data_IF_826370921075
#
_entry.id   IF_826370921075
#
_cell.length_a   1.000
_cell.length_b   1.000
_cell.length_c   1.000
_cell.angle_alpha   90.00
_cell.angle_beta   90.00
_cell.angle_gamma   90.00
#
_symmetry.space_group_name_H-M   'P 1'
#
loop_
_entity.id
_entity.type
_entity.pdbx_description
1 polymer ?
#
# COMPACT_ATOMS: atom_id res chain seq x y z
N UNK A 1 -22.53 35.68 -48.77
CA UNK A 1 -23.14 34.41 -48.44
C UNK A 1 -22.46 33.53 -47.92
N UNK A 2 -21.44 33.05 -49.04
CA UNK A 2 -20.62 32.17 -49.10
C UNK A 2 -19.51 32.12 -48.32
N UNK A 3 -18.89 33.86 -47.70
CA UNK A 3 -17.94 34.11 -47.02
C UNK A 3 -18.25 33.37 -45.54
N UNK A 4 -19.70 33.86 -45.49
CA UNK A 4 -20.57 33.77 -43.53
C UNK A 4 -20.38 32.39 -43.31
N UNK A 5 -20.69 31.51 -44.49
CA UNK A 5 -20.71 29.83 -44.18
C UNK A 5 -19.53 29.55 -44.35
N UNK A 6 -18.24 29.95 -44.35
CA UNK A 6 -17.22 29.23 -44.00
C UNK A 6 -16.63 29.91 -42.66
N UNK A 7 -16.85 30.75 -42.02
CA UNK A 7 -16.37 31.40 -41.13
C UNK A 7 -17.33 31.06 -39.76
N UNK A 8 -18.50 30.60 -40.40
CA UNK A 8 -19.35 29.70 -39.02
C UNK A 8 -18.93 28.27 -38.63
N UNK A 9 -18.68 27.89 -40.29
CA UNK A 9 -17.82 25.73 -40.12
C UNK A 9 -16.58 25.99 -39.16
N UNK A 10 -15.61 27.30 -39.47
CA UNK A 10 -14.35 27.02 -39.29
C UNK A 10 -14.41 27.75 -37.79
N UNK A 11 -15.26 28.65 -37.09
CA UNK A 11 -15.48 28.61 -35.78
C UNK A 11 -16.11 27.32 -34.89
N UNK A 12 -17.01 26.66 -35.82
CA UNK A 12 -17.28 25.45 -34.97
C UNK A 12 -16.37 24.28 -34.93
N UNK A 13 -15.79 23.74 -36.15
CA UNK A 13 -14.75 23.16 -35.68
C UNK A 13 -13.79 23.80 -34.63
N UNK A 14 -13.53 24.82 -34.60
CA UNK A 14 -12.73 25.35 -33.81
C UNK A 14 -12.90 25.03 -32.20
N UNK A 15 -14.06 25.20 -32.17
CA UNK A 15 -14.84 24.63 -30.63
C UNK A 15 -14.59 23.60 -30.55
N UNK A 16 -15.23 22.66 -31.57
CA UNK A 16 -15.22 21.26 -31.58
C UNK A 16 -13.77 20.97 -31.21
N UNK A 17 -12.75 21.25 -31.93
CA UNK A 17 -11.37 20.80 -31.46
C UNK A 17 -11.22 21.11 -30.53
N UNK A 18 -11.58 22.51 -30.02
CA UNK A 18 -10.93 23.13 -28.12
C UNK A 18 -11.82 22.46 -27.12
N UNK A 19 -13.16 21.66 -27.29
CA UNK A 19 -13.66 20.77 -26.60
C UNK A 19 -13.03 19.74 -26.56
N UNK A 20 -12.88 19.33 -27.70
CA UNK A 20 -11.85 17.67 -27.85
C UNK A 20 -10.87 17.61 -27.27
N UNK A 21 -10.06 18.95 -27.49
CA UNK A 21 -8.72 18.97 -27.07
C UNK A 21 -9.01 19.45 -25.40
N UNK A 22 -10.05 20.01 -24.57
CA UNK A 22 -10.09 20.28 -23.39
C UNK A 22 -11.05 18.43 -22.89
N UNK A 23 -11.02 17.96 -23.45
CA UNK A 23 -11.42 16.81 -23.18
C UNK A 23 -9.91 15.74 -23.02
N UNK A 24 -9.30 15.81 -23.35
CA UNK A 24 -7.85 15.68 -22.96
C UNK A 24 -6.79 15.85 -21.98
N UNK A 25 -7.19 17.29 -21.65
CA UNK A 25 -6.09 18.06 -21.12
C UNK A 25 -7.21 18.72 -19.80
N UNK A 26 -7.13 17.35 -18.95
CA UNK A 26 -7.23 17.51 -17.21
C UNK A 26 -6.51 16.52 -16.56
N UNK A 27 -5.27 16.21 -17.04
CA UNK A 27 -4.59 16.01 -16.00
C UNK A 27 -2.49 16.04 -16.06
N UNK A 28 -2.20 18.00 -15.80
CA UNK A 28 -1.17 18.18 -15.52
C UNK A 28 -0.88 18.70 -13.94
N UNK A 29 -0.17 17.47 -13.27
CA UNK A 29 0.17 17.82 -11.87
C UNK A 29 1.47 17.24 -12.33
N UNK A 30 2.68 17.65 -12.95
CA UNK A 30 4.03 17.42 -13.16
C UNK A 30 4.49 17.84 -12.02
N UNK A 31 4.62 16.49 -11.43
CA UNK A 31 5.62 16.85 -9.62
C UNK A 31 6.62 15.81 -9.78
N UNK A 32 7.68 14.99 -10.25
CA UNK A 32 8.87 14.18 -10.09
C UNK A 32 8.07 13.05 -9.29
N UNK A 33 7.92 12.02 -9.74
CA UNK A 33 7.25 10.44 -9.74
C UNK A 33 8.39 10.33 -8.45
N UNK A 34 7.77 10.55 -7.01
CA UNK A 34 8.00 9.73 -6.27
C UNK A 34 7.63 8.28 -6.16
N UNK A 35 8.13 6.91 -6.29
CA UNK A 35 7.77 5.66 -6.56
C UNK A 35 6.22 5.58 -5.88
N UNK A 36 5.15 5.34 -7.07
CA UNK A 36 3.98 5.56 -6.69
C UNK A 36 3.86 4.32 -5.35
N UNK A 37 3.51 4.75 -4.19
CA UNK A 37 3.50 4.01 -2.53
C UNK A 37 2.13 3.06 -2.90
N UNK A 38 2.16 2.04 -3.23
CA UNK A 38 0.91 1.40 -3.60
C UNK A 38 0.22 1.59 -1.74
N UNK A 39 -1.27 2.37 -1.40
CA UNK A 39 -2.05 2.43 -0.56
C UNK A 39 -2.24 1.30 0.33
N UNK A 40 -2.53 1.57 1.75
CA UNK A 40 -2.83 0.16 2.35
C UNK A 40 -3.81 0.38 3.02
N UNK A 41 -5.08 -0.49 3.06
CA UNK A 41 -5.95 -0.56 3.75
C UNK A 41 -5.62 -0.49 5.01
N UNK A 42 -6.46 1.16 5.41
CA UNK A 42 -6.33 1.57 6.69
C UNK A 42 -5.47 2.96 6.75
N UNK A 43 -5.21 3.52 5.53
CA UNK A 43 -4.39 4.34 5.18
C UNK A 43 -5.90 5.37 5.23
N UNK A 44 -5.25 6.60 5.55
CA UNK A 44 -6.29 8.19 5.12
C UNK A 44 -5.59 8.85 3.88
N UNK A 45 -6.07 8.72 2.86
CA UNK A 45 -5.45 9.74 1.49
C UNK A 45 -6.33 10.86 1.22
N UNK A 46 -5.99 11.36 0.43
CA UNK A 46 -6.74 12.34 0.13
C UNK A 46 -6.70 12.16 -1.75
N UNK A 47 -8.12 12.26 -2.20
CA UNK A 47 -8.68 11.76 -3.79
C UNK A 47 -9.90 12.61 -4.01
N UNK A 48 -9.86 12.40 -5.12
CA UNK A 48 -11.02 13.08 -5.91
C UNK A 48 -12.49 12.49 -5.90
N UNK A 49 -13.62 12.53 -5.01
CA UNK A 49 -14.42 11.17 -4.66
C UNK A 49 -15.55 11.41 -5.84
N UNK A 50 -16.32 10.85 -6.29
CA UNK A 50 -17.95 11.42 -7.39
C UNK A 50 -19.18 11.33 -5.87
N UNK A 51 -20.07 11.89 -6.24
CA UNK A 51 -20.84 11.76 -5.03
C UNK A 51 -21.78 10.73 -6.54
N UNK A 52 -22.35 10.06 -5.23
CA UNK A 52 -23.59 8.75 -5.65
C UNK A 52 -24.52 9.36 -6.49
N UNK A 53 -25.06 10.42 -6.51
CA UNK A 53 -26.13 11.11 -7.38
C UNK A 53 -26.10 12.36 -8.00
N UNK A 54 -24.88 12.88 -8.47
CA UNK A 54 -24.53 14.23 -9.12
C UNK A 54 -22.89 14.15 -9.86
N UNK A 55 -22.82 14.74 -10.75
CA UNK A 55 -21.80 14.59 -11.16
C UNK A 55 -20.82 15.53 -10.60
N UNK A 56 -20.60 15.53 -9.66
CA UNK A 56 -19.50 16.38 -8.42
C UNK A 56 -18.71 15.44 -7.91
N UNK A 57 -17.48 15.83 -8.32
CA UNK A 57 -16.47 15.46 -7.59
C UNK A 57 -15.79 16.47 -6.42
N UNK A 58 -15.60 15.81 -5.60
CA UNK A 58 -14.75 16.58 -4.30
C UNK A 58 -13.39 16.10 -3.97
N UNK A 59 -12.44 17.02 -3.87
CA UNK A 59 -11.18 16.67 -3.16
C UNK A 59 -11.07 16.70 -1.40
N UNK A 60 -11.31 15.28 -1.60
CA UNK A 60 -11.50 15.04 0.10
C UNK A 60 -10.56 13.86 0.71
N UNK A 61 -10.48 13.60 1.81
CA UNK A 61 -9.79 12.70 2.43
C UNK A 61 -10.84 11.12 2.34
N UNK A 62 -9.98 10.05 2.56
CA UNK A 62 -11.30 9.13 2.31
C UNK A 62 -10.35 7.72 2.85
N UNK A 63 -10.99 7.26 3.71
CA UNK A 63 -9.97 5.98 3.92
C UNK A 63 -10.30 4.76 3.12
N UNK A 64 -9.42 4.36 2.68
CA UNK A 64 -8.48 2.89 2.13
C UNK A 64 -8.86 1.88 2.57
N UNK A 65 -9.98 1.10 1.72
CA UNK A 65 -10.48 -0.68 2.23
C UNK A 65 -9.83 -1.64 1.89
N UNK A 66 -9.75 -1.75 -0.17
CA UNK A 66 -9.09 -2.41 -0.80
C UNK A 66 -8.75 -2.18 -1.77
N UNK A 67 -7.73 -2.69 -2.12
CA UNK A 67 -6.77 -2.19 -3.04
C UNK A 67 -6.95 -3.49 -4.08
N UNK A 68 -7.23 -3.04 -5.41
CA UNK A 68 -6.55 -4.11 -6.36
C UNK A 68 -5.93 -3.88 -7.40
N UNK A 69 -5.76 -4.17 -8.82
CA UNK A 69 -5.22 -3.96 -9.69
C UNK A 69 -6.14 -2.37 -10.40
N UNK A 70 -7.21 -2.71 -10.33
CA UNK A 70 -7.63 -1.97 -11.44
C UNK A 70 -8.60 -0.63 -10.91
N UNK A 71 -9.19 -0.97 -9.12
CA UNK A 71 -9.54 0.12 -8.68
C UNK A 71 -9.48 0.08 -7.03
N UNK A 72 -9.60 1.28 -6.07
CA UNK A 72 -9.46 1.34 -4.83
C UNK A 72 -10.73 1.48 -4.18
N UNK A 73 -10.96 0.77 -3.58
CA UNK A 73 -12.32 0.60 -2.57
C UNK A 73 -12.23 1.63 -1.24
N UNK A 74 -12.89 3.10 -1.19
CA UNK A 74 -13.04 3.87 -0.03
C UNK A 74 -14.29 4.12 0.57
N UNK A 75 -13.82 4.35 1.97
CA UNK A 75 -14.77 5.35 2.51
C UNK A 75 -14.73 6.74 2.66
N UNK A 76 -15.95 7.76 2.43
CA UNK A 76 -15.56 8.87 2.56
C UNK A 76 -15.54 9.68 4.31
N UNK A 77 -14.39 10.57 4.11
CA UNK A 77 -14.31 11.15 5.62
C UNK A 77 -15.14 12.84 5.24
N UNK A 78 -16.29 13.26 6.43
CA UNK A 78 -16.79 14.58 6.47
C UNK A 78 -16.12 15.12 7.49
N UNK A 79 -15.76 16.80 7.43
CA UNK A 79 -15.98 17.38 8.52
C UNK A 79 -17.09 17.82 9.12
N UNK A 80 -18.05 17.94 8.57
CA UNK A 80 -19.59 18.15 9.36
C UNK A 80 -19.33 17.54 10.29
N UNK A 81 -20.28 17.36 11.28
CA UNK A 81 -20.79 16.73 12.52
C UNK A 81 -21.54 16.00 11.99
N UNK A 82 -21.62 14.44 12.53
CA UNK A 82 -22.57 13.67 11.85
C UNK A 82 -23.09 12.27 13.26
N UNK A 83 -22.60 12.85 14.55
CA UNK A 83 -22.70 12.84 15.83
C UNK A 83 -24.61 12.32 15.74
N UNK A 84 -25.39 12.55 15.45
CA UNK A 84 -26.67 12.18 16.05
C UNK A 84 -26.71 11.21 14.66
N UNK A 85 -26.09 10.38 13.38
CA UNK A 85 -26.15 9.73 13.02
C UNK A 85 -25.38 8.03 13.30
N UNK A 86 -26.17 6.69 12.79
CA UNK A 86 -25.37 5.44 13.79
C UNK A 86 -24.63 4.68 12.05
N UNK A 87 -24.62 5.23 11.27
CA UNK A 87 -23.73 5.12 9.97
C UNK A 87 -22.91 5.60 9.98
N UNK A 88 -22.19 7.01 11.19
CA UNK A 88 -21.27 7.76 11.04
C UNK A 88 -20.30 7.30 11.91
N UNK A 89 -19.13 7.22 12.41
CA UNK A 89 -17.73 7.46 13.48
C UNK A 89 -17.30 8.05 13.01
N UNK A 90 -16.95 9.14 14.62
CA UNK A 90 -15.89 10.09 15.05
C UNK A 90 -14.77 9.66 14.62
N UNK A 91 -13.84 9.96 14.22
CA UNK A 91 -12.63 9.80 13.92
C UNK A 91 -11.82 11.07 14.29
N UNK A 92 -10.52 10.81 15.06
CA UNK A 92 -9.78 12.08 15.54
C UNK A 92 -8.59 12.15 14.59
N UNK A 93 -8.61 13.83 14.23
CA UNK A 93 -8.28 14.50 12.70
C UNK A 93 -6.63 14.86 13.06
N UNK A 94 -6.39 15.35 13.91
CA UNK A 94 -4.91 15.82 14.71
C UNK A 94 -3.79 14.95 14.16
N UNK A 95 -4.12 13.54 14.33
CA UNK A 95 -2.84 12.47 13.79
C UNK A 95 -2.92 12.91 12.62
N UNK A 96 -3.64 13.02 11.23
CA UNK A 96 -3.21 13.58 10.04
C UNK A 96 -3.96 14.34 9.32
N UNK A 97 -4.20 15.30 10.02
CA UNK A 97 -4.45 17.05 9.74
C UNK A 97 -4.02 17.45 10.98
N UNK A 98 -2.61 17.84 11.42
CA UNK A 98 -2.13 18.64 12.40
C UNK A 98 -3.21 20.20 12.28
N UNK A 99 -3.55 21.06 11.52
CA UNK A 99 -3.88 22.16 11.94
C UNK A 99 -5.49 22.19 11.80
N UNK A 100 -6.30 20.69 12.01
CA UNK A 100 -7.69 20.82 12.18
C UNK A 100 -8.33 20.93 13.70
N UNK A 101 -8.52 21.70 13.79
CA UNK A 101 -8.98 22.53 15.53
C UNK A 101 -10.55 21.04 15.91
N UNK A 102 -10.84 20.23 14.74
CA UNK A 102 -12.33 19.49 15.17
C UNK A 102 -11.69 18.42 14.76
N UNK A 103 -12.62 16.96 15.04
CA UNK A 103 -12.85 15.45 14.51
C UNK A 103 -13.36 15.54 13.14
N UNK A 104 -12.99 14.58 12.93
CA UNK A 104 -13.83 14.30 11.19
C UNK A 104 -14.89 12.84 11.74
N UNK A 105 -15.90 13.21 10.65
CA UNK A 105 -16.67 11.63 10.62
C UNK A 105 -16.07 10.87 9.15
N UNK A 106 -16.56 9.33 9.83
CA UNK A 106 -16.06 8.25 8.49
C UNK A 106 -17.71 7.64 8.15
N UNK A 107 -17.85 8.04 7.53
CA UNK A 107 -19.46 7.43 6.72
C UNK A 107 -18.97 6.18 6.12
N UNK A 108 -19.66 5.22 7.15
CA UNK A 108 -20.02 3.53 7.59
C UNK A 108 -20.85 3.08 6.52
N UNK A 109 -21.67 3.76 5.32
CA UNK A 109 -23.07 2.87 5.13
C UNK A 109 -22.48 2.40 3.96
N UNK A 110 -21.51 2.83 2.92
CA UNK A 110 -21.39 2.28 1.86
C UNK A 110 -19.74 2.43 1.39
N UNK A 111 -19.09 1.61 0.73
CA UNK A 111 -17.50 1.89 -0.01
C UNK A 111 -18.02 2.77 -1.43
N UNK A 112 -17.08 3.53 -1.89
CA UNK A 112 -17.20 3.76 -3.26
C UNK A 112 -15.46 3.43 -3.71
N UNK A 113 -15.84 3.14 -5.16
CA UNK A 113 -15.23 2.30 -6.04
C UNK A 113 -14.53 4.08 -6.47
N UNK A 114 -13.07 4.34 -6.68
CA UNK A 114 -12.55 4.82 -7.25
C UNK A 114 -10.89 4.79 -8.26
N UNK A 115 -11.07 5.39 -9.28
CA UNK A 115 -9.39 4.66 -10.20
C UNK A 115 -8.24 5.40 -8.95
N UNK A 116 -7.11 4.33 -9.92
CA UNK A 116 -5.58 4.68 -9.36
C UNK A 116 -5.21 6.10 -9.17
N UNK A 117 -5.80 6.66 -10.32
CA UNK A 117 -5.19 8.07 -10.70
C UNK A 117 -5.83 9.13 -9.62
N UNK A 118 -6.96 8.81 -9.33
CA UNK A 118 -8.15 10.07 -8.74
C UNK A 118 -7.38 9.88 -7.17
N UNK A 119 -6.75 9.32 -6.57
CA UNK A 119 -5.79 9.34 -5.67
C UNK A 119 -4.36 10.26 -5.45
N UNK A 120 -4.44 11.15 -4.74
CA UNK A 120 -3.40 11.99 -4.70
C UNK A 120 -2.41 11.80 -3.39
N UNK A 121 -2.49 12.06 -2.43
CA UNK A 121 -1.27 11.56 -1.44
C UNK A 121 -2.01 11.46 -0.04
N UNK A 122 -1.11 10.35 0.83
CA UNK A 122 -1.21 9.79 1.98
C UNK A 122 -1.40 11.00 2.70
N UNK A 123 -2.05 10.86 3.94
CA UNK A 123 -2.59 11.98 4.94
C UNK A 123 -2.19 11.27 6.41
N UNK A 124 -2.34 10.09 6.18
CA UNK A 124 -2.22 9.01 7.43
C UNK A 124 -2.33 7.47 7.45
N UNK A 125 -2.91 7.19 8.80
CA UNK A 125 -3.53 5.89 9.35
C UNK A 125 -4.87 6.46 10.49
N UNK A 126 -5.99 5.62 9.99
CA UNK A 126 -6.47 5.56 10.70
C UNK A 126 -6.84 5.22 12.21
N UNK A 127 -6.91 5.79 13.41
CA UNK A 127 -7.08 4.79 14.87
C UNK A 127 -8.10 3.49 14.72
N UNK A 128 -7.17 2.71 15.67
CA UNK A 128 -7.13 1.54 15.90
C UNK A 128 -8.77 0.87 16.17
N UNK A 129 -9.41 1.91 16.63
CA UNK A 129 -11.40 1.72 17.37
C UNK A 129 -12.06 2.09 15.90
N UNK A 130 -11.69 3.02 15.20
CA UNK A 130 -12.93 3.27 14.14
C UNK A 130 -12.35 2.23 12.78
N UNK A 131 -11.25 1.73 12.73
CA UNK A 131 -10.68 1.07 12.03
C UNK A 131 -10.96 -0.31 12.36
N UNK A 132 -11.40 -1.08 13.38
CA UNK A 132 -11.59 -1.91 13.72
C UNK A 132 -13.62 -1.95 13.18
N UNK A 133 -14.12 -0.92 13.45
CA UNK A 133 -15.69 -0.99 12.96
C UNK A 133 -15.80 -1.15 11.76
N UNK A 134 -14.70 -0.77 10.78
CA UNK A 134 -14.56 -0.72 9.42
C UNK A 134 -14.24 -2.30 9.18
N UNK A 135 -14.03 -2.93 9.65
CA UNK A 135 -13.47 -4.31 9.73
C UNK A 135 -14.58 -5.40 9.66
N UNK A 136 -15.21 -4.68 10.54
CA UNK A 136 -16.66 -5.37 11.15
C UNK A 136 -17.80 -5.78 10.22
N UNK A 137 -17.91 -4.22 9.44
CA UNK A 137 -18.90 -3.90 8.17
C UNK A 137 -18.35 -4.36 6.92
N UNK A 138 -17.29 -4.50 6.51
CA UNK A 138 -17.00 -4.42 5.44
C UNK A 138 -15.71 -5.01 4.97
N UNK A 139 -15.77 -5.50 3.69
CA UNK A 139 -14.67 -6.38 3.43
C UNK A 139 -13.46 -5.34 3.54
N UNK A 140 -12.17 -5.76 3.43
CA UNK A 140 -10.90 -5.47 3.71
C UNK A 140 -9.61 -6.31 3.19
N UNK A 141 -8.91 -5.53 2.36
CA UNK A 141 -7.89 -6.69 1.71
C UNK A 141 -7.25 -5.86 0.62
N UNK A 142 -5.95 -6.43 0.44
CA UNK A 142 -5.24 -6.36 -0.78
C UNK A 142 -5.10 -7.47 -1.77
N UNK A 143 -5.72 -7.24 -2.92
CA UNK A 143 -5.50 -8.16 -3.94
C UNK A 143 -4.34 -7.70 -4.71
N UNK A 144 -3.08 -8.42 -4.53
CA UNK A 144 -2.07 -8.20 -5.15
C UNK A 144 -2.24 -7.61 -6.81
N UNK A 145 -2.30 -6.13 -6.72
CA UNK A 145 -2.15 -5.79 -8.18
C UNK A 145 -1.12 -6.88 -9.16
N UNK A 146 -1.33 -8.03 -10.20
CA UNK A 146 -0.73 -8.16 -11.69
C UNK A 146 -0.65 -6.82 -11.64
N UNK A 147 1.04 -6.52 -11.97
CA UNK A 147 1.07 -5.37 -12.97
C UNK A 147 0.04 -5.94 -14.61
N UNK A 148 -1.00 -5.35 -15.31
CA UNK A 148 -1.28 -5.94 -16.35
C UNK A 148 -0.31 -6.25 -16.85
N UNK A 149 -0.82 -7.62 -18.05
CA UNK A 149 0.59 -8.20 -18.51
C UNK A 149 1.71 -7.29 -19.65
N UNK A 150 1.19 -6.10 -19.86
CA UNK A 150 1.55 -4.93 -20.43
C UNK A 150 2.93 -4.33 -19.87
N UNK A 151 2.79 -4.44 -18.52
CA UNK A 151 3.79 -3.94 -17.52
C UNK A 151 5.29 -5.07 -17.02
N UNK A 152 4.59 -6.35 -17.42
CA UNK A 152 5.66 -7.48 -17.64
C UNK A 152 6.44 -7.87 -18.50
N UNK A 153 5.95 -7.70 -19.51
CA UNK A 153 6.35 -7.76 -20.93
C UNK A 153 7.73 -7.05 -21.36
N UNK A 154 8.71 -7.93 -21.36
CA UNK A 154 10.41 -7.60 -21.41
C UNK A 154 10.39 -6.30 -22.47
N UNK A 155 10.75 -5.15 -22.09
CA UNK A 155 11.13 -3.99 -23.09
C UNK A 155 11.39 -4.54 -24.51
N UNK A 156 11.12 -3.97 -25.91
CA UNK A 156 11.44 -5.30 -26.71
C UNK A 156 12.22 -4.92 -26.62
N UNK A 157 13.73 -5.86 -27.37
CA UNK A 157 14.85 -5.19 -27.22
C UNK A 157 14.61 -4.75 -28.39
N UNK A 158 15.48 -3.94 -28.50
CA UNK A 158 15.87 -2.73 -29.63
C UNK A 158 16.48 -3.73 -30.42
N UNK A 159 15.68 -4.33 -31.08
CA UNK A 159 16.95 -4.81 -32.23
C UNK A 159 17.77 -3.83 -33.57
N UNK A 160 18.60 -3.03 -33.08
CA UNK A 160 19.26 -2.03 -33.31
C UNK A 160 19.76 -2.43 -35.37
N UNK A 161 19.17 -2.93 -36.24
CA UNK A 161 19.52 -2.92 -36.98
C UNK A 161 18.18 -2.94 -38.27
N UNK A 162 18.32 -1.71 -38.64
CA UNK A 162 18.42 -1.54 -40.08
C UNK A 162 18.23 0.04 -40.56
N UNK A 163 18.50 0.01 -41.79
CA UNK A 163 18.90 1.25 -42.24
C UNK A 163 18.00 2.42 -42.47
N UNK A 164 18.45 3.79 -42.54
CA UNK A 164 18.32 5.21 -42.84
C UNK A 164 17.56 5.24 -44.01
N UNK A 165 16.48 4.76 -44.67
CA UNK A 165 15.95 5.00 -46.03
C UNK A 165 15.64 6.35 -46.15
N UNK A 166 16.23 7.13 -46.95
CA UNK A 166 15.53 8.54 -47.67
C UNK A 166 14.19 8.27 -47.97
N UNK A 167 13.65 9.36 -47.39
CA UNK A 167 12.45 9.99 -48.57
C UNK A 167 12.76 11.36 -48.60
N UNK A 168 12.54 12.10 -49.57
CA UNK A 168 12.63 13.14 -50.32
C UNK A 168 11.59 14.03 -49.60
N UNK A 169 11.73 15.25 -49.37
CA UNK A 169 10.81 16.07 -50.07
C UNK A 169 11.82 17.42 -50.69
N UNK A 170 11.55 17.67 -51.63
CA UNK A 170 11.93 18.96 -52.84
C UNK A 170 11.17 20.28 -51.79
N UNK A 171 11.38 21.02 -52.35
CA UNK A 171 12.11 22.01 -53.06
C UNK A 171 12.62 23.70 -52.19
N UNK A 172 13.80 23.99 -52.57
CA UNK A 172 14.15 25.09 -52.71
C UNK A 172 15.51 25.43 -52.28
N UNK A 173 16.16 25.87 -53.53
CA UNK A 173 17.47 25.76 -53.77
C UNK A 173 18.32 27.07 -53.45
N UNK A 174 19.59 27.19 -53.54
CA UNK A 174 20.43 28.58 -53.93
C UNK A 174 20.95 29.34 -53.02
N UNK A 175 21.88 29.01 -51.88
CA UNK A 175 23.29 29.87 -52.66
C UNK A 175 24.60 29.57 -51.22
N UNK A 176 25.27 28.54 -51.84
CA UNK A 176 26.55 28.93 -52.02
C UNK A 176 27.04 29.89 -51.18
N UNK A 177 28.56 29.62 -50.15
CA UNK A 177 29.66 29.05 -50.99
C UNK A 177 31.04 29.25 -49.89
N UNK A 178 31.95 28.84 -49.74
CA UNK A 178 33.23 29.23 -49.04
C UNK A 178 32.94 29.27 -47.07
N UNK A 179 33.44 28.39 -46.20
CA UNK A 179 35.27 28.71 -46.34
C UNK A 179 35.79 27.97 -44.75
N UNK A 180 36.46 26.44 -44.98
CA UNK A 180 37.68 26.98 -44.87
C UNK A 180 37.91 26.16 -43.00
N UNK A 181 38.99 25.42 -42.42
CA UNK A 181 39.58 24.97 -41.23
C UNK A 181 38.88 24.34 -40.23
N UNK A 182 38.96 22.71 -39.88
CA UNK A 182 40.56 22.00 -39.41
C UNK A 182 40.36 21.32 -38.56
N UNK A 183 41.09 20.32 -38.29
CA UNK A 183 41.25 19.26 -37.42
C UNK A 183 41.21 19.43 -36.14
N UNK A 184 40.57 19.09 -35.21
CA UNK A 184 41.24 18.62 -33.65
C UNK A 184 40.70 17.08 -32.85
N UNK A 185 41.10 16.19 -33.23
CA UNK A 185 41.10 14.79 -32.45
C UNK A 185 41.31 15.60 -30.74
N UNK A 186 40.43 15.06 -29.85
CA UNK A 186 40.72 15.01 -28.75
C UNK A 186 39.78 13.88 -27.60
N UNK A 187 40.38 12.46 -27.08
CA UNK A 187 40.49 12.26 -26.07
C UNK A 187 39.03 12.13 -25.21
N UNK A 188 37.84 11.46 -25.35
CA UNK A 188 37.34 11.54 -24.07
C UNK A 188 37.60 9.91 -23.33
N UNK A 189 38.02 9.80 -22.06
CA UNK A 189 38.69 8.45 -21.12
C UNK A 189 37.08 8.38 -20.87
N UNK A 190 36.54 6.75 -21.35
CA UNK A 190 35.42 6.58 -19.99
C UNK A 190 35.74 7.09 -18.35
N UNK A 191 34.94 7.77 -18.01
CA UNK A 191 34.72 7.98 -16.36
C UNK A 191 33.96 7.26 -16.02
N UNK A 192 34.51 6.21 -14.69
CA UNK A 192 33.83 4.98 -14.23
C UNK A 192 33.38 6.06 -12.92
N UNK A 193 32.32 6.74 -13.09
CA UNK A 193 31.56 6.83 -11.72
C UNK A 193 31.28 6.29 -10.68
N UNK A 194 32.10 5.57 -9.91
CA UNK A 194 31.87 5.10 -8.66
C UNK A 194 31.09 6.09 -7.77
N UNK A 195 30.10 5.38 -7.75
CA UNK A 195 28.53 6.31 -6.46
C UNK A 195 27.66 5.50 -5.88
N UNK A 196 27.79 4.83 -5.20
CA UNK A 196 28.43 4.88 -4.08
C UNK A 196 27.94 3.61 -3.14
N UNK A 197 28.65 3.53 -2.22
CA UNK A 197 28.52 2.68 -1.26
C UNK A 197 26.92 2.64 -0.35
N UNK A 198 25.61 1.55 -0.79
CA UNK A 198 24.77 1.74 0.05
C UNK A 198 25.19 0.34 0.98
N UNK A 199 25.71 1.31 2.78
CA UNK A 199 25.81 1.24 3.67
C UNK A 199 25.13 -0.41 4.05
N UNK A 200 25.92 -1.55 3.66
CA UNK A 200 26.45 -1.88 5.16
C UNK A 200 25.16 -2.54 6.39
N UNK A 201 23.94 -2.33 6.70
CA UNK A 201 23.35 -2.31 7.99
C UNK A 201 22.63 -3.89 7.19
N UNK A 202 23.14 -4.94 7.39
CA UNK A 202 23.07 -6.20 7.16
C UNK A 202 22.67 -7.31 8.69
N UNK A 203 21.56 -5.98 8.98
CA UNK A 203 21.14 -6.58 10.54
C UNK A 203 20.00 -6.86 10.52
N UNK A 204 19.63 -7.88 12.34
CA UNK A 204 18.78 -8.33 12.54
C UNK A 204 17.53 -7.72 12.37
N UNK A 205 16.44 -8.34 11.82
CA UNK A 205 14.77 -7.45 11.48
C UNK A 205 13.90 -7.92 12.63
N UNK A 206 13.22 -6.86 13.35
CA UNK A 206 11.72 -7.53 13.50
C UNK A 206 10.42 -7.74 12.32
N UNK A 207 10.18 -8.73 12.96
CA UNK A 207 8.99 -9.45 11.96
C UNK A 207 8.39 -8.25 11.66
N UNK A 208 7.44 -7.37 12.30
CA UNK A 208 6.70 -6.39 12.17
C UNK A 208 6.89 -5.29 11.07
N UNK A 209 8.63 -5.14 10.88
CA UNK A 209 9.12 -4.17 9.87
C UNK A 209 8.98 -4.73 8.71
N UNK A 210 8.47 -6.38 8.50
CA UNK A 210 8.25 -6.56 6.93
C UNK A 210 6.94 -7.35 6.27
N UNK A 211 6.87 -6.65 5.20
CA UNK A 211 5.54 -6.54 4.54
C UNK A 211 4.73 -7.94 4.72
N UNK A 212 3.40 -7.96 5.06
CA UNK A 212 3.08 -9.31 4.98
C UNK A 212 2.52 -9.20 3.69
N UNK A 213 3.00 -10.42 2.87
CA UNK A 213 2.77 -10.73 1.72
C UNK A 213 1.24 -11.64 1.26
N UNK A 214 0.41 -12.41 2.50
CA UNK A 214 -0.12 -13.27 2.28
C UNK A 214 -1.13 -13.31 3.40
N UNK A 215 -2.38 -13.44 3.23
CA UNK A 215 -3.26 -13.03 5.08
C UNK A 215 -3.61 -12.11 5.59
N UNK A 216 -4.20 -12.26 6.45
CA UNK A 216 -5.26 -11.38 6.99
C UNK A 216 -3.94 -10.12 7.59
N UNK A 217 -3.24 -9.49 6.67
CA UNK A 217 -2.36 -8.57 7.17
C UNK A 217 -3.06 -7.17 7.49
N UNK A 218 -4.67 -7.06 7.16
CA UNK A 218 -4.98 -6.06 7.60
C UNK A 218 -5.38 -5.79 9.20
N UNK A 219 -5.00 -7.06 9.71
CA UNK A 219 -5.46 -7.38 11.29
C UNK A 219 -4.30 -7.79 12.02
N UNK A 220 -3.47 -8.61 11.49
CA UNK A 220 -2.19 -8.43 12.30
C UNK A 220 -0.93 -7.98 11.34
N UNK A 221 0.89 -8.13 11.93
CA UNK A 221 1.95 -8.43 11.52
C UNK A 221 2.15 -7.13 11.98
N UNK A 222 1.36 -6.01 12.45
CA UNK A 222 1.89 -4.67 12.60
C UNK A 222 2.53 -4.47 13.98
N UNK A 223 3.68 -3.68 14.21
CA UNK A 223 3.73 -3.54 15.49
C UNK A 223 2.70 -2.80 16.76
N UNK A 224 3.05 -3.94 18.08
CA UNK A 224 1.87 -3.38 19.40
C UNK A 224 3.02 -3.52 20.20
N UNK A 225 2.71 -2.95 21.14
CA UNK A 225 3.07 -2.88 23.00
C UNK A 225 2.03 -4.06 23.30
N UNK A 226 2.73 -4.67 23.62
CA UNK A 226 2.24 -5.65 24.51
C UNK A 226 2.93 -6.15 25.26
N UNK A 227 1.69 -6.71 26.62
CA UNK A 227 1.85 -7.30 28.20
C UNK A 227 2.11 -8.55 28.33
N UNK A 228 2.93 -9.64 28.15
CA UNK A 228 2.54 -11.04 27.81
C UNK A 228 2.83 -11.60 29.07
N UNK A 229 1.93 -12.73 29.84
CA UNK A 229 1.92 -12.83 31.01
C UNK A 229 2.54 -11.87 32.29
N UNK A 230 2.46 -10.56 32.00
CA UNK A 230 2.99 -9.45 32.79
C UNK A 230 4.38 -8.93 32.61
N UNK A 231 4.81 -9.56 31.24
CA UNK A 231 6.07 -8.95 31.17
C UNK A 231 6.13 -7.97 30.17
N UNK A 232 6.79 -6.96 29.57
CA UNK A 232 6.04 -6.10 28.38
C UNK A 232 6.93 -6.01 27.49
N UNK A 233 6.93 -5.80 26.66
CA UNK A 233 7.09 -6.15 24.78
C UNK A 233 7.18 -5.20 24.04
N UNK A 234 7.27 -3.78 24.13
CA UNK A 234 6.82 -3.04 23.28
C UNK A 234 7.38 -2.80 21.67
N UNK A 235 7.91 -3.70 21.13
CA UNK A 235 8.35 -4.32 19.86
C UNK A 235 7.58 -5.82 19.42
N UNK A 236 6.40 -5.70 19.69
CA UNK A 236 5.95 -7.27 19.51
C UNK A 236 5.32 -7.06 17.89
N UNK A 237 4.97 -8.39 17.51
CA UNK A 237 4.08 -8.60 16.32
C UNK A 237 2.57 -8.59 16.33
N UNK A 238 1.87 -8.26 16.32
CA UNK A 238 0.54 -8.46 16.34
C UNK A 238 0.07 -9.80 15.84
N UNK A 239 -0.93 -10.64 16.26
CA UNK A 239 -1.66 -11.61 15.78
C UNK A 239 -3.14 -11.77 16.15
N UNK A 240 -4.17 -11.79 15.50
CA UNK A 240 -5.28 -12.13 15.94
C UNK A 240 -5.34 -13.23 15.84
N UNK A 241 -6.50 -13.61 16.65
CA UNK A 241 -6.30 -15.34 16.95
C UNK A 241 -8.09 -15.35 16.65
N UNK A 242 -8.13 -16.69 15.59
CA UNK A 242 -9.03 -16.85 14.90
C UNK A 242 -10.06 -17.60 16.02
N UNK A 243 -11.19 -16.98 16.35
CA UNK A 243 -12.03 -17.31 17.23
C UNK A 243 -13.20 -18.05 17.16
N UNK A 244 -13.58 -18.47 15.70
CA UNK A 244 -14.17 -19.21 15.09
C UNK A 244 -13.58 -20.23 14.97
N UNK A 245 -12.62 -20.74 15.64
CA UNK A 245 -11.81 -22.28 15.28
C UNK A 245 -11.48 -22.35 13.90
N UNK A 246 -11.54 -21.25 12.99
CA UNK A 246 -10.54 -20.90 11.79
C UNK A 246 -9.06 -20.93 12.09
N UNK A 247 -8.11 -21.23 11.81
CA UNK A 247 -6.59 -20.45 12.05
C UNK A 247 -6.73 -18.69 11.27
N UNK A 248 -6.40 -17.53 11.81
CA UNK A 248 -5.74 -16.35 11.30
C UNK A 248 -4.81 -16.64 10.69
N UNK A 249 -3.78 -16.62 9.74
CA UNK A 249 -2.93 -16.51 8.98
C UNK A 249 -2.18 -15.19 8.67
N UNK A 250 -1.09 -15.06 8.64
CA UNK A 250 -0.49 -14.21 8.20
C UNK A 250 0.73 -14.91 7.61
N UNK A 251 1.42 -14.49 6.12
CA UNK A 251 2.83 -14.61 5.38
C UNK A 251 3.59 -13.54 5.22
N UNK A 252 5.32 -14.12 4.93
CA UNK A 252 6.20 -13.30 5.25
C UNK A 252 7.27 -13.74 3.60
N UNK A 253 7.60 -12.71 3.20
CA UNK A 253 8.78 -13.23 2.27
C UNK A 253 10.20 -13.01 2.70
N UNK A 254 10.94 -14.14 3.37
CA UNK A 254 12.20 -14.10 3.98
C UNK A 254 13.29 -14.57 3.10
N UNK A 255 12.95 -14.49 1.75
CA UNK A 255 13.79 -15.53 1.04
C UNK A 255 15.32 -16.30 1.35
N UNK A 256 15.10 -16.57 2.13
CA UNK A 256 16.35 -17.58 2.90
C UNK A 256 17.69 -16.63 3.33
N UNK A 257 17.17 -15.67 3.31
CA UNK A 257 18.20 -14.24 4.16
C UNK A 257 18.20 -14.37 5.87
N UNK A 258 17.48 -14.95 6.25
CA UNK A 258 17.76 -15.16 7.68
C UNK A 258 17.72 -16.94 8.19
N UNK A 259 18.52 -17.36 9.13
CA UNK A 259 18.76 -18.49 9.85
C UNK A 259 17.87 -18.50 10.94
N UNK A 260 17.34 -17.49 12.07
CA UNK A 260 16.66 -17.90 13.34
C UNK A 260 16.05 -16.86 13.48
N UNK A 261 14.90 -17.47 13.78
CA UNK A 261 13.45 -16.19 14.51
C UNK A 261 13.69 -16.70 15.66
N UNK A 262 13.91 -15.77 16.67
CA UNK A 262 13.63 -15.51 18.08
C UNK A 262 12.25 -14.54 18.63
N UNK A 263 11.42 -14.99 19.49
CA UNK A 263 10.32 -14.72 19.85
C UNK A 263 10.05 -14.97 21.36
N UNK A 264 9.07 -14.01 21.85
CA UNK A 264 8.33 -14.81 23.45
C UNK A 264 6.97 -14.71 22.50
N UNK A 265 5.89 -15.53 22.41
CA UNK A 265 4.37 -16.22 22.15
C UNK A 265 3.57 -15.70 23.26
N UNK A 266 2.68 -15.02 23.25
CA UNK A 266 1.98 -15.14 24.51
C UNK A 266 0.44 -13.84 24.00
N UNK A 267 -0.44 -14.03 24.74
CA UNK A 267 -1.56 -13.30 24.55
C UNK A 267 -1.32 -12.22 25.84
N UNK A 268 -1.73 -11.20 25.17
CA UNK A 268 -1.82 -9.47 25.67
C UNK A 268 -2.72 -9.62 27.00
N UNK A 269 -2.78 -8.57 27.36
CA UNK A 269 -2.99 -8.62 29.15
C UNK A 269 -4.61 -8.48 29.53
N UNK A 270 -4.82 -7.94 28.10
CA UNK A 270 -6.60 -7.37 27.49
C UNK A 270 -7.61 -9.11 27.25
N UNK A 271 -6.54 -9.99 26.95
CA UNK A 271 -7.40 -10.70 26.49
C UNK A 271 -8.35 -11.83 27.76
N UNK A 272 -9.55 -12.47 27.74
CA UNK A 272 -10.18 -13.15 28.70
C UNK A 272 -9.43 -14.56 28.96
N UNK A 273 -9.50 -14.01 30.57
CA UNK A 273 -8.62 -15.56 31.52
C UNK A 273 -9.05 -16.60 30.76
N UNK A 274 -9.43 -16.95 30.78
CA UNK A 274 -10.19 -18.19 30.21
C UNK A 274 -9.87 -18.66 28.47
N UNK A 275 -9.26 -17.50 28.41
CA UNK A 275 -9.16 -18.16 26.94
C UNK A 275 -7.75 -18.68 26.22
N UNK A 276 -7.67 -19.93 25.65
CA UNK A 276 -6.43 -20.20 25.50
C UNK A 276 -6.27 -20.31 23.45
N UNK A 277 -5.15 -19.97 22.86
CA UNK A 277 -5.13 -20.24 21.61
C UNK A 277 -3.69 -20.63 21.11
N UNK A 278 -3.60 -21.50 20.24
CA UNK A 278 -2.68 -22.48 19.41
C UNK A 278 -1.58 -21.34 18.48
N UNK A 279 -0.79 -20.89 18.71
CA UNK A 279 0.11 -20.65 17.76
C UNK A 279 1.10 -21.46 16.94
N UNK A 280 1.26 -21.03 15.64
CA UNK A 280 1.92 -21.72 14.96
C UNK A 280 2.95 -21.17 14.29
N UNK A 281 4.46 -21.23 13.83
CA UNK A 281 4.70 -20.62 12.77
C UNK A 281 5.11 -21.71 11.88
N UNK A 282 5.45 -21.61 10.85
CA UNK A 282 5.35 -22.78 9.88
C UNK A 282 6.31 -21.57 8.26
N UNK A 283 7.78 -22.96 8.27
CA UNK A 283 8.22 -22.22 6.98
C UNK A 283 8.16 -23.28 6.12
N UNK A 284 7.64 -22.06 4.54
CA UNK A 284 7.53 -23.42 3.54
C UNK A 284 6.25 -24.19 3.28
N UNK A 285 5.24 -23.73 4.14
CA UNK A 285 4.09 -24.64 4.69
C UNK A 285 4.16 -25.42 5.66
N UNK A 286 5.61 -25.98 6.09
CA UNK A 286 6.01 -27.12 7.10
C UNK A 286 6.42 -26.48 8.33
N UNK A 287 5.23 -26.69 9.76
CA UNK A 287 5.15 -26.22 10.95
C UNK A 287 6.50 -26.66 11.41
N UNK A 288 6.93 -25.37 12.05
CA UNK A 288 8.32 -25.10 12.43
C UNK A 288 8.16 -25.64 13.99
N UNK A 289 7.22 -24.66 14.71
CA UNK A 289 7.01 -24.26 15.74
C UNK A 289 5.27 -24.43 16.26
N UNK A 290 4.64 -25.09 17.27
CA UNK A 290 3.45 -24.92 17.94
C UNK A 290 3.27 -24.89 19.02
N UNK A 291 2.95 -23.82 19.57
CA UNK A 291 2.77 -23.60 21.67
C UNK A 291 1.04 -23.01 21.60
N UNK A 292 0.58 -23.64 22.63
CA UNK A 292 -0.76 -23.08 23.40
C UNK A 292 -0.17 -22.03 24.45
N UNK A 293 -0.88 -20.95 24.20
CA UNK A 293 -0.51 -20.14 25.51
C UNK A 293 -2.07 -19.46 25.76
N UNK A 294 -1.92 -18.72 26.84
CA UNK A 294 -3.28 -18.13 27.96
C UNK A 294 -2.46 -16.70 28.12
N UNK A 295 -3.86 -16.40 28.91
CA UNK A 295 -3.24 -14.25 29.35
C UNK A 295 -2.17 -14.97 30.44
N UNK A 296 -1.99 -15.63 30.90
CA UNK A 296 -0.81 -15.47 31.80
C UNK A 296 0.33 -17.00 32.07
N UNK A 297 0.72 -16.84 30.29
CA UNK A 297 1.50 -17.83 30.26
C UNK A 297 1.98 -17.47 28.75
N UNK A 298 3.14 -17.61 28.62
CA UNK A 298 4.41 -17.29 27.73
C UNK A 298 4.86 -18.84 26.95
N UNK A 299 4.89 -18.54 25.93
CA UNK A 299 6.45 -19.71 24.96
C UNK A 299 6.98 -19.19 24.19
N UNK A 300 8.10 -19.63 24.97
CA UNK A 300 9.58 -19.25 23.54
C UNK A 300 9.24 -19.98 22.29
N UNK A 301 9.53 -19.16 21.31
CA UNK A 301 9.48 -19.36 19.71
C UNK A 301 11.06 -19.21 19.64
N UNK A 302 11.88 -20.30 19.66
CA UNK A 302 13.07 -20.18 19.06
C UNK A 302 13.29 -21.27 17.97
N UNK A 303 13.35 -20.77 16.59
CA UNK A 303 13.74 -22.05 15.09
C UNK A 303 14.87 -21.53 14.45
N UNK A 304 15.08 -22.57 14.19
CA UNK A 304 15.91 -22.61 12.58
C UNK A 304 14.92 -22.31 11.49
N UNK A 305 14.63 -21.18 10.80
CA UNK A 305 14.29 -20.80 9.45
C UNK A 305 15.18 -20.88 8.42
N UNK A 306 16.42 -21.28 8.14
CA UNK A 306 17.63 -21.38 6.97
C UNK A 306 17.06 -21.96 6.19
N UNK A 307 17.38 -21.34 4.51
CA UNK A 307 16.15 -21.73 4.04
C UNK A 307 15.16 -21.76 3.34
N UNK A 308 14.32 -21.24 4.45
CA UNK A 308 12.69 -20.85 4.29
C UNK A 308 12.73 -19.72 3.62
N UNK A 309 11.88 -19.65 2.40
CA UNK A 309 11.27 -18.43 1.66
C UNK A 309 10.16 -17.83 2.33
N UNK A 310 9.02 -18.34 2.55
CA UNK A 310 8.00 -18.35 3.44
C UNK A 310 7.63 -18.49 4.34
N UNK A 311 7.64 -17.47 5.56
CA UNK A 311 7.18 -17.74 6.84
C UNK A 311 6.07 -17.48 6.71
N UNK A 312 5.32 -18.46 7.56
CA UNK A 312 3.77 -18.41 8.18
C UNK A 312 3.65 -18.12 9.44
N UNK A 313 3.00 -17.18 10.04
CA UNK A 313 2.29 -17.40 11.23
C UNK A 313 0.73 -17.30 11.21
N UNK A 314 0.56 -18.22 12.48
CA UNK A 314 -0.89 -18.50 12.31
C UNK A 314 -1.16 -18.40 14.07
N UNK A 315 -2.60 -18.13 14.31
CA UNK A 315 -3.44 -18.11 15.43
C UNK A 315 -4.63 -18.84 15.78
N UNK A 316 -5.13 -19.71 16.77
CA UNK A 316 -6.37 -19.62 16.57
C UNK A 316 -6.77 -20.48 18.21
N UNK A 317 -8.25 -20.14 18.33
CA UNK A 317 -8.70 -20.79 19.86
C UNK A 317 -8.67 -22.03 19.86
N UNK A 318 -7.90 -22.29 21.37
CA UNK A 318 -8.42 -24.16 21.28
C UNK A 318 -9.12 -23.93 22.33
N UNK A 319 -9.70 -23.35 23.49
CA UNK A 319 -10.37 -23.21 24.88
C UNK A 319 -10.93 -21.76 24.80
N UNK A 320 -12.09 -21.84 25.59
CA UNK A 320 -12.79 -20.35 26.04
C UNK A 320 -13.24 -19.99 24.87
N UNK A 321 -14.02 -18.17 25.61
CA UNK A 321 -14.45 -17.84 24.59
C UNK A 321 -13.64 -16.50 24.19
N UNK A 322 -13.93 -15.88 22.86
CA UNK A 322 -13.39 -14.56 22.52
C UNK A 322 -14.46 -13.53 22.95
N UNK A 323 -13.58 -12.41 23.46
CA UNK A 323 -15.28 -11.28 23.42
C UNK A 323 -14.41 -10.24 22.71
N UNK A 324 -15.26 -9.05 22.08
CA UNK A 324 -15.07 -8.19 21.08
C UNK A 324 -13.71 -7.31 22.26
N UNK A 325 -12.70 -7.51 21.49
CA UNK A 325 -11.39 -6.75 21.51
C UNK A 325 -11.23 -5.89 20.38
N UNK A 326 -10.71 -4.39 20.58
CA UNK A 326 -10.29 -3.31 20.08
C UNK A 326 -8.53 -3.68 19.53
N UNK A 327 -8.17 -4.90 19.92
CA UNK A 327 -6.68 -5.05 19.87
C UNK A 327 -7.04 -6.37 19.34
N UNK A 328 -5.22 -6.75 18.96
CA UNK A 328 -5.19 -8.60 18.72
C UNK A 328 -5.03 -8.91 20.15
N UNK A 329 -5.03 -10.55 20.05
CA UNK A 329 -5.09 -11.25 21.51
C UNK A 329 -3.85 -11.93 21.29
N UNK A 330 -3.42 -12.32 20.38
CA UNK A 330 -1.73 -12.71 20.45
C UNK A 330 -0.54 -11.60 19.85
N UNK A 331 0.00 -12.15 20.46
CA UNK A 331 1.74 -11.55 19.48
C UNK A 331 2.87 -12.37 20.15
N UNK A 332 3.72 -12.07 19.06
CA UNK A 332 5.13 -12.26 19.25
C UNK A 332 5.85 -11.22 19.59
N UNK A 333 6.30 -11.39 20.79
CA UNK A 333 7.06 -10.40 21.53
C UNK A 333 8.41 -10.79 21.39
N UNK A 334 8.94 -9.55 20.49
CA UNK A 334 10.19 -8.91 20.29
C UNK A 334 10.90 -9.79 19.07
N UNK A 335 9.96 -10.28 18.34
CA UNK A 335 10.05 -11.26 17.36
C UNK A 335 10.94 -10.57 16.28
N UNK A 336 12.23 -11.52 16.54
CA UNK A 336 13.55 -10.94 15.37
C UNK A 336 13.75 -12.08 14.84
N UNK A 337 13.87 -11.75 13.43
CA UNK A 337 14.93 -12.50 12.53
C UNK A 337 16.59 -12.19 12.05
N UNK A 338 17.15 -13.48 12.43
CA UNK A 338 18.07 -12.94 12.84
C UNK A 338 19.22 -13.69 11.61
N UNK A 339 20.46 -13.42 11.14
CA UNK A 339 21.04 -13.94 9.81
C UNK A 339 22.07 -14.47 10.16
#
# INVERSE_FOLDING_TARGET
MRSTLLAVVVLAVAVLVSWLASRRVGRRGGGRIRQPRIPQPGEIWWAYVPFREIDEEKHRPCLVLNVTANYIDILKITSQDKSHRTDHIEIPTRSWSPNSTKNSFLDLSAPIRIGWADLDRRAGVVDAGPWQRVCQLHQVGRTIPQPPAEYLAPLPRERTNRPVARVLVAVVTFFAVLCVCGPCLNNFVPFFGSSGNVDGSQGDTHLYRLTVVAGDASRSGYRIDSTLAGDRYPKSTALWVGCDGKPLTISYEIDGRYKRLAATAGLDAHTPAGLAAKIVVAGDGKTRKSVTVTRDTTAAIDIDVTGVRLLTLSAVRTKGSCELASRPYGALGDALLIR
#
